data_IF_148429200566
#
_entry.id   IF_148429200566
#
_cell.length_a   1.000
_cell.length_b   1.000
_cell.length_c   1.000
_cell.angle_alpha   90.00
_cell.angle_beta   90.00
_cell.angle_gamma   90.00
#
_symmetry.space_group_name_H-M   'P 1'
#
loop_
_entity.id
_entity.type
_entity.pdbx_description
1 polymer ?
#
# COMPACT_ATOMS: atom_id res chain seq x y z
N UNK A 1 3.50 5.59 -22.33
CA UNK A 1 3.27 6.35 -21.94
C UNK A 1 3.38 7.14 -20.24
N UNK A 2 2.72 8.61 -20.44
CA UNK A 2 3.07 9.48 -19.96
C UNK A 2 3.25 10.06 -18.75
N UNK A 3 4.14 10.37 -17.73
CA UNK A 3 4.11 10.23 -16.25
C UNK A 3 2.89 10.86 -15.88
N UNK A 4 1.60 11.33 -16.54
CA UNK A 4 0.35 12.50 -16.09
C UNK A 4 -0.84 11.08 -16.06
N UNK A 5 -0.51 9.65 -16.99
CA UNK A 5 -1.36 9.13 -16.61
C UNK A 5 -1.32 7.89 -15.36
N UNK A 6 -0.20 7.99 -14.70
CA UNK A 6 -0.27 7.63 -13.38
C UNK A 6 -1.22 8.12 -12.24
N UNK A 7 -0.73 9.78 -12.44
CA UNK A 7 -1.66 10.29 -11.86
C UNK A 7 -2.83 10.31 -11.27
N UNK A 8 -4.20 9.26 -11.80
CA UNK A 8 -4.89 8.70 -11.55
C UNK A 8 -5.32 7.94 -11.23
N UNK A 9 -4.38 7.05 -10.51
CA UNK A 9 -4.55 5.66 -8.92
C UNK A 9 -5.06 6.85 -7.62
N UNK A 10 -5.97 6.97 -7.45
CA UNK A 10 -6.64 7.53 -6.66
C UNK A 10 -7.63 6.73 -5.76
N UNK A 11 -7.12 6.57 -4.27
CA UNK A 11 -7.86 6.19 -3.20
C UNK A 11 -9.36 6.61 -3.09
N UNK A 12 -10.48 5.68 -2.56
CA UNK A 12 -11.76 6.28 -2.13
C UNK A 12 -11.81 7.65 -1.55
N UNK A 13 -12.77 8.37 -1.47
CA UNK A 13 -12.11 9.86 -1.07
C UNK A 13 -13.21 9.83 0.20
N UNK A 14 -13.33 10.71 0.99
CA UNK A 14 -13.72 11.23 2.07
C UNK A 14 -13.63 10.08 3.56
N UNK A 15 -12.62 9.26 3.08
CA UNK A 15 -12.48 8.53 4.70
C UNK A 15 -13.04 7.21 4.24
N UNK A 16 -13.33 6.73 3.25
CA UNK A 16 -13.89 5.31 2.97
C UNK A 16 -13.17 4.07 2.59
N UNK A 17 -11.97 4.47 2.01
CA UNK A 17 -10.46 3.70 1.82
C UNK A 17 -10.66 2.74 3.74
N UNK A 18 -10.27 4.03 4.75
CA UNK A 18 -9.65 3.41 5.92
C UNK A 18 -11.51 2.33 6.59
N UNK A 19 -12.86 3.09 6.20
CA UNK A 19 -13.70 2.19 6.36
C UNK A 19 -14.03 0.91 5.76
N UNK A 20 -13.44 0.61 4.25
CA UNK A 20 -13.36 -0.53 3.40
C UNK A 20 -12.10 -1.59 3.31
N UNK A 21 -11.04 -0.98 4.37
CA UNK A 21 -9.82 -2.33 4.45
C UNK A 21 -9.06 -2.22 5.43
N UNK A 22 -10.10 -3.14 6.58
CA UNK A 22 -9.92 -3.65 7.73
C UNK A 22 -8.72 -4.33 7.92
N UNK A 23 -8.68 -5.32 6.76
CA UNK A 23 -7.09 -5.95 6.37
C UNK A 23 -5.70 -5.23 6.60
N UNK A 24 -5.82 -3.88 5.58
CA UNK A 24 -4.78 -3.03 6.25
C UNK A 24 -4.48 -2.59 7.37
N UNK A 25 -5.59 -2.31 8.14
CA UNK A 25 -5.60 -1.97 9.48
C UNK A 25 -4.93 -2.64 10.07
N UNK A 26 -5.31 -4.18 10.08
CA UNK A 26 -4.67 -5.34 10.67
C UNK A 26 -3.25 -5.83 10.45
N UNK A 27 -2.64 -5.61 9.10
CA UNK A 27 -1.09 -5.63 8.78
C UNK A 27 -0.61 -4.87 9.54
N UNK A 28 -1.06 -3.28 9.51
CA UNK A 28 -0.39 -1.97 10.78
C UNK A 28 -0.49 -2.89 11.87
N UNK A 29 -1.67 -3.11 12.52
CA UNK A 29 -1.62 -3.28 13.75
C UNK A 29 -0.89 -4.61 14.48
N UNK A 30 -0.35 -5.24 13.75
CA UNK A 30 0.34 -6.71 13.79
C UNK A 30 1.78 -6.00 13.86
N UNK A 31 2.33 -4.86 13.57
CA UNK A 31 3.63 -4.04 13.07
C UNK A 31 3.73 -3.39 14.01
N UNK A 32 2.46 -3.53 14.98
CA UNK A 32 2.82 -2.60 16.34
C UNK A 32 3.95 -2.82 16.85
N UNK A 33 4.44 -4.21 17.82
CA UNK A 33 5.65 -4.65 18.07
C UNK A 33 7.12 -4.29 17.73
N UNK A 34 7.14 -4.74 16.45
CA UNK A 34 8.11 -4.39 15.65
C UNK A 34 8.71 -2.61 15.41
N UNK A 35 7.75 -2.03 15.20
CA UNK A 35 7.40 -0.21 15.74
C UNK A 35 8.38 0.48 16.83
N UNK A 36 7.54 -1.18 17.70
CA UNK A 36 8.19 -0.62 19.29
C UNK A 36 9.34 -0.53 19.70
N UNK A 37 10.05 -1.95 19.13
CA UNK A 37 11.21 -2.54 19.27
C UNK A 37 12.18 -1.59 18.48
N UNK A 38 11.73 -0.81 17.40
CA UNK A 38 13.13 -0.75 16.61
C UNK A 38 12.49 1.17 17.03
N UNK A 39 12.08 1.61 17.66
CA UNK A 39 11.97 2.44 18.33
C UNK A 39 12.86 3.04 19.23
N UNK A 40 12.76 1.73 20.19
CA UNK A 40 13.88 1.65 21.21
C UNK A 40 15.18 1.51 21.15
N UNK A 41 15.38 1.28 19.77
CA UNK A 41 16.76 1.71 19.27
C UNK A 41 17.57 3.12 19.09
N UNK A 42 16.23 3.55 18.97
CA UNK A 42 16.78 5.44 18.87
C UNK A 42 16.83 5.59 20.11
N UNK A 43 18.17 6.70 20.05
CA UNK A 43 18.61 7.31 21.29
C UNK A 43 17.82 9.01 21.76
N UNK A 44 16.42 8.43 22.52
CA UNK A 44 15.51 9.74 23.04
C UNK A 44 16.09 10.79 24.39
N UNK A 45 16.91 10.35 24.87
CA UNK A 45 17.33 10.94 26.47
C UNK A 45 17.33 12.63 25.75
N UNK A 46 17.98 12.89 24.98
CA UNK A 46 18.88 14.33 24.93
C UNK A 46 17.76 15.19 23.45
N UNK A 47 16.82 14.43 23.04
CA UNK A 47 15.79 14.78 21.97
C UNK A 47 14.81 15.09 22.06
N UNK A 48 14.58 16.79 22.02
CA UNK A 48 13.67 17.62 22.17
C UNK A 48 12.55 17.91 21.23
N UNK A 49 13.14 17.15 20.16
CA UNK A 49 11.59 16.60 18.96
C UNK A 49 12.14 15.63 18.36
N UNK A 50 11.24 14.66 17.75
CA UNK A 50 10.99 13.33 17.25
C UNK A 50 10.30 13.35 15.79
N UNK A 51 11.12 13.30 14.90
CA UNK A 51 10.35 13.19 13.41
C UNK A 51 9.96 11.94 12.77
N UNK A 52 8.40 11.60 12.59
CA UNK A 52 8.07 10.31 12.35
C UNK A 52 7.26 10.71 10.83
N UNK A 53 7.66 9.75 9.70
CA UNK A 53 6.69 9.80 8.30
C UNK A 53 5.63 8.94 8.80
N UNK A 54 4.36 9.01 8.10
CA UNK A 54 3.93 7.81 7.63
C UNK A 54 3.84 8.77 5.80
N UNK A 55 4.39 7.13 5.36
CA UNK A 55 4.64 7.31 3.94
C UNK A 55 3.64 6.63 2.68
N UNK A 56 3.17 6.73 2.05
CA UNK A 56 1.57 6.37 1.40
C UNK A 56 0.17 5.98 2.70
N UNK A 57 -0.12 7.18 2.98
CA UNK A 57 -0.78 7.42 4.51
C UNK A 57 -2.20 7.34 3.90
N UNK A 58 -2.79 7.11 2.62
CA UNK A 58 -4.41 7.63 2.18
C UNK A 58 -4.63 8.88 2.89
N UNK A 59 -5.79 8.07 3.42
CA UNK A 59 -6.81 8.97 4.66
C UNK A 59 -6.38 8.88 6.21
N UNK A 60 -5.37 8.30 6.08
CA UNK A 60 -4.75 8.12 7.65
C UNK A 60 -5.24 7.43 8.70
N UNK A 61 -6.59 6.99 8.78
CA UNK A 61 -7.24 6.06 9.22
C UNK A 61 -7.08 4.62 9.97
N UNK A 62 -6.17 4.16 8.88
CA UNK A 62 -5.39 2.77 8.99
C UNK A 62 -4.45 3.29 9.58
N UNK A 63 -3.37 3.96 10.16
CA UNK A 63 -2.26 4.51 11.02
C UNK A 63 -3.05 5.02 12.72
N UNK A 64 -4.08 4.94 12.47
CA UNK A 64 -3.91 6.20 14.11
C UNK A 64 -3.71 5.59 15.06
N UNK A 65 -4.07 4.68 15.30
CA UNK A 65 -3.78 3.65 16.28
C UNK A 65 -2.58 2.81 16.51
N UNK A 66 -1.38 2.59 15.58
CA UNK A 66 0.16 2.31 15.09
C UNK A 66 0.83 3.52 15.65
N UNK A 67 0.41 4.88 14.90
CA UNK A 67 1.12 6.31 15.42
C UNK A 67 0.98 6.33 17.23
N UNK A 68 -0.71 6.39 17.84
CA UNK A 68 -1.20 6.76 19.00
C UNK A 68 0.09 5.37 19.87
N UNK A 69 0.23 4.34 19.52
CA UNK A 69 1.27 3.50 20.42
C UNK A 69 2.28 3.55 20.38
N UNK A 70 3.48 4.54 19.36
CA UNK A 70 4.37 5.22 19.04
C UNK A 70 4.52 6.12 19.77
N UNK A 71 3.43 7.29 20.07
CA UNK A 71 3.89 8.50 20.96
C UNK A 71 3.73 7.87 22.24
N UNK A 72 2.81 6.67 22.62
CA UNK A 72 3.03 6.50 23.68
C UNK A 72 4.16 6.18 24.20
N UNK A 73 4.82 4.99 23.69
CA UNK A 73 5.94 4.06 23.55
C UNK A 73 7.32 5.35 23.72
N UNK A 74 7.34 6.90 22.86
CA UNK A 74 8.18 7.80 22.97
C UNK A 74 8.18 8.60 23.96
N UNK A 75 6.68 8.49 25.16
CA UNK A 75 7.08 9.88 25.92
C UNK A 75 7.14 8.35 27.44
N UNK A 76 7.24 7.28 27.25
CA UNK A 76 7.50 6.13 28.27
C UNK A 76 8.93 6.51 28.61
N UNK A 77 9.90 6.74 27.24
CA UNK A 77 10.98 6.97 27.70
C UNK A 77 11.50 8.55 27.22
N UNK A 78 10.69 9.46 26.82
CA UNK A 78 10.99 11.01 27.22
C UNK A 78 9.38 11.84 27.21
N UNK A 79 9.59 11.84 28.29
CA UNK A 79 7.49 12.65 28.62
C UNK A 79 7.69 13.82 27.87
N UNK A 80 8.47 14.81 27.88
CA UNK A 80 8.58 16.47 27.37
C UNK A 80 8.42 16.13 25.49
N UNK A 81 8.86 15.24 24.88
CA UNK A 81 9.44 15.34 23.30
C UNK A 81 8.57 15.66 22.44
N UNK A 82 8.52 16.61 21.78
CA UNK A 82 7.51 17.45 20.44
C UNK A 82 7.66 15.79 19.58
N UNK A 83 6.65 15.51 18.68
CA UNK A 83 6.39 14.86 18.02
C UNK A 83 5.92 15.82 16.79
N UNK A 84 6.47 15.03 15.39
CA UNK A 84 5.99 16.31 14.12
C UNK A 84 5.55 14.30 13.71
N UNK A 85 4.27 14.79 12.54
CA UNK A 85 4.01 13.35 12.02
C UNK A 85 3.70 14.00 10.77
N UNK A 86 4.83 13.19 10.34
CA UNK A 86 4.94 13.94 8.55
C UNK A 86 3.56 12.76 7.54
N UNK A 87 2.49 13.24 7.43
CA UNK A 87 1.85 12.51 6.19
C UNK A 87 1.90 12.49 5.52
N UNK A 88 2.49 11.63 4.15
CA UNK A 88 3.40 12.30 3.07
C UNK A 88 1.66 11.21 2.01
N UNK A 89 1.32 11.36 0.86
CA UNK A 89 0.85 10.86 -0.28
C UNK A 89 1.19 11.66 -1.56
N UNK A 90 1.04 10.87 -2.83
CA UNK A 90 0.93 11.45 -4.09
C UNK A 90 0.20 12.52 -4.11
N UNK A 91 -0.16 13.99 -5.03
CA UNK A 91 -0.80 15.05 -4.72
C UNK A 91 -2.23 14.80 -5.33
N UNK A 92 -2.29 13.78 -5.73
CA UNK A 92 -4.06 13.49 -5.55
C UNK A 92 -4.38 12.53 -4.57
N UNK A 93 -4.16 12.43 -3.77
CA UNK A 93 -4.92 12.12 -2.64
C UNK A 93 -5.41 12.98 -2.08
N UNK A 94 -6.76 12.08 -1.26
CA UNK A 94 -7.79 13.23 -0.61
C UNK A 94 -7.36 13.50 0.27
N UNK A 95 -6.63 14.54 0.84
CA UNK A 95 -5.93 15.78 1.48
C UNK A 95 -7.16 16.33 3.27
N UNK A 96 -7.95 16.51 2.00
CA UNK A 96 -9.24 16.90 2.72
C UNK A 96 -9.55 16.07 3.93
N UNK A 97 -9.87 14.47 3.30
CA UNK A 97 -10.21 13.47 4.42
C UNK A 97 -9.12 13.39 5.44
N UNK A 98 -8.01 12.94 5.02
CA UNK A 98 -7.00 12.91 5.17
C UNK A 98 -6.83 13.73 6.64
N UNK A 99 -6.98 14.93 6.41
CA UNK A 99 -7.25 16.03 7.34
C UNK A 99 -8.03 16.08 8.06
N UNK A 100 -8.80 15.84 7.81
CA UNK A 100 -10.05 16.02 8.96
C UNK A 100 -10.46 14.38 9.57
N UNK A 101 -9.73 13.27 8.95
CA UNK A 101 -9.34 12.36 9.86
C UNK A 101 -8.39 12.32 11.13
N UNK A 102 -7.19 12.84 10.59
CA UNK A 102 -5.96 13.09 12.03
C UNK A 102 -6.12 14.25 12.32
N UNK A 103 -7.41 14.93 12.10
CA UNK A 103 -7.75 15.87 13.16
C UNK A 103 -8.92 15.58 14.28
N UNK A 104 -9.73 14.75 13.86
CA UNK A 104 -10.83 13.89 14.81
C UNK A 104 -12.07 14.96 14.19
N UNK A 105 -12.22 15.21 13.22
CA UNK A 105 -13.01 15.75 12.17
C UNK A 105 -13.99 14.23 11.52
N UNK A 106 -13.57 13.66 11.32
CA UNK A 106 -13.64 12.21 10.87
C UNK A 106 -14.42 11.01 11.45
N UNK A 107 -14.51 10.01 10.84
CA UNK A 107 -14.97 8.29 11.94
C UNK A 107 -14.30 8.02 12.79
N UNK A 108 -13.10 8.00 12.89
CA UNK A 108 -12.34 7.53 13.78
C UNK A 108 -11.25 8.85 14.83
N UNK A 109 -11.43 7.97 16.32
CA UNK A 109 -10.94 9.18 17.08
C UNK A 109 -9.45 8.92 16.94
N UNK A 110 -8.96 10.55 17.01
CA UNK A 110 -7.40 10.82 17.04
C UNK A 110 -6.68 10.85 17.99
N UNK A 111 -5.41 10.27 17.31
CA UNK A 111 -4.24 10.46 18.96
C UNK A 111 -4.24 12.27 19.39
N UNK A 112 -4.65 13.12 18.52
CA UNK A 112 -4.34 14.51 18.70
C UNK A 112 -6.08 14.65 20.51
N UNK A 113 -6.29 13.77 20.70
CA UNK A 113 -7.71 13.78 21.32
C UNK A 113 -6.66 13.81 22.72
N UNK A 114 -5.72 12.90 22.66
CA UNK A 114 -4.99 12.16 24.18
C UNK A 114 -4.04 12.89 24.15
N UNK A 115 -3.01 13.45 22.90
CA UNK A 115 -1.70 13.87 23.09
C UNK A 115 -1.57 14.89 22.53
N UNK A 116 -1.12 16.15 23.67
CA UNK A 116 -0.44 17.68 23.64
C UNK A 116 0.68 17.16 22.62
N UNK A 117 1.29 18.69 22.26
CA UNK A 117 2.40 18.40 21.31
C UNK A 117 2.68 17.67 20.83
N UNK A 118 1.72 17.51 19.73
CA UNK A 118 1.99 17.08 18.62
C UNK A 118 1.71 17.65 17.57
N UNK A 119 2.46 17.50 16.49
CA UNK A 119 2.16 18.27 15.12
C UNK A 119 1.95 17.87 13.87
N UNK A 120 0.70 17.29 12.97
CA UNK A 120 0.79 16.57 12.21
C UNK A 120 0.99 17.76 11.24
N UNK A 121 1.84 17.17 9.85
CA UNK A 121 2.13 18.04 8.67
C UNK A 121 1.58 17.11 7.61
N UNK A 122 1.12 17.66 6.75
CA UNK A 122 0.63 17.17 5.43
C UNK A 122 1.75 17.34 4.46
N UNK A 123 1.87 15.99 3.39
CA UNK A 123 3.05 16.41 2.31
C UNK A 123 2.27 15.93 1.04
N UNK A 124 1.87 16.39 -0.05
CA UNK A 124 1.77 15.92 -1.37
C UNK A 124 2.65 15.91 -2.37
N UNK A 125 3.27 15.05 -1.47
CA UNK A 125 4.91 14.35 -2.64
C UNK A 125 4.98 13.12 -2.24
N UNK A 126 5.37 12.57 -3.82
CA UNK A 126 5.33 11.30 -4.14
C UNK A 126 6.81 10.73 -3.21
N UNK A 127 6.43 9.20 -2.66
CA UNK A 127 7.80 8.44 -1.90
C UNK A 127 8.61 8.39 -2.73
N UNK A 128 8.71 8.20 -4.00
CA UNK A 128 9.87 8.33 -5.28
C UNK A 128 10.79 9.47 -5.10
N UNK A 129 10.57 10.48 -4.47
CA UNK A 129 11.40 11.38 -4.71
C UNK A 129 11.66 11.77 -2.78
N UNK A 130 12.96 12.72 -2.67
CA UNK A 130 12.91 13.35 -1.27
C UNK A 130 11.82 14.70 -0.73
N UNK A 131 11.20 13.63 0.30
CA UNK A 131 10.35 14.21 1.05
C UNK A 131 10.38 15.32 2.24
N UNK A 132 11.07 14.99 2.72
CA UNK A 132 11.69 16.21 4.00
C UNK A 132 13.48 16.15 3.60
N UNK A 133 14.09 17.29 4.26
CA UNK A 133 15.29 17.81 4.06
C UNK A 133 16.63 16.70 4.67
N UNK A 134 17.41 16.78 4.73
CA UNK A 134 18.42 16.13 4.69
C UNK A 134 19.03 15.66 6.44
N UNK A 135 18.65 14.87 7.02
CA UNK A 135 18.70 14.59 8.37
C UNK A 135 18.12 15.07 9.34
N UNK A 136 16.88 14.90 9.00
CA UNK A 136 15.68 15.49 9.93
C UNK A 136 15.06 14.60 9.94
N UNK A 137 14.23 12.91 9.72
CA UNK A 137 14.05 12.46 9.66
C UNK A 137 14.59 11.20 10.66
N UNK A 138 13.79 11.00 11.70
CA UNK A 138 14.07 9.98 13.04
C UNK A 138 13.34 8.63 12.32
N UNK A 139 11.96 8.71 12.24
CA UNK A 139 11.48 7.43 11.88
C UNK A 139 10.37 7.43 10.38
N UNK A 140 10.95 6.21 9.72
CA UNK A 140 9.99 6.29 8.53
C UNK A 140 8.75 5.15 9.11
N UNK A 141 7.61 5.13 8.35
CA UNK A 141 6.97 3.95 7.98
C UNK A 141 6.43 3.96 7.10
N UNK A 142 5.93 3.06 6.29
CA UNK A 142 4.95 2.80 5.50
C UNK A 142 4.45 1.09 5.50
N UNK A 143 2.99 1.03 4.71
CA UNK A 143 2.49 0.31 4.76
C UNK A 143 1.58 0.02 3.46
N UNK A 144 1.46 -1.50 2.81
CA UNK A 144 0.45 -1.07 1.62
C UNK A 144 0.47 -0.20 0.63
N UNK A 145 1.73 0.34 0.17
CA UNK A 145 2.00 1.30 -0.59
C UNK A 145 3.10 1.17 -1.51
N UNK A 146 4.23 0.80 -0.87
CA UNK A 146 5.70 1.49 -1.92
C UNK A 146 5.52 -0.05 -3.08
N UNK A 147 4.46 -0.95 -3.25
CA UNK A 147 3.95 -1.92 -3.91
C UNK A 147 3.84 -1.72 -5.66
N UNK A 148 3.15 0.36 -5.44
CA UNK A 148 2.76 0.62 -6.31
C UNK A 148 4.21 1.13 -7.62
N UNK A 149 3.94 1.21 -8.75
CA UNK A 149 5.35 1.70 -9.20
C UNK A 149 5.44 3.16 -9.85
N UNK A 150 6.31 3.42 -9.69
CA UNK A 150 6.22 5.15 -10.16
C UNK A 150 6.34 5.21 -11.55
N UNK A 151 5.72 4.21 -12.28
CA UNK A 151 5.56 4.09 -14.01
C UNK A 151 4.97 2.77 -14.51
N UNK A 152 4.21 3.20 -15.18
CA UNK A 152 3.60 1.44 -16.11
C UNK A 152 4.40 1.36 -16.86
N UNK A 153 5.04 -0.32 -16.79
CA UNK A 153 6.25 -0.33 -17.39
C UNK A 153 6.00 -0.79 -18.98
N UNK A 154 4.80 -1.70 -19.18
CA UNK A 154 4.21 -1.91 -20.42
C UNK A 154 2.78 -2.37 -19.72
N UNK A 155 1.81 -2.30 -21.47
CA UNK A 155 0.55 -3.34 -20.90
C UNK A 155 0.94 -4.77 -21.42
N UNK A 156 0.12 -5.29 -20.27
CA UNK A 156 -0.09 -6.88 -20.52
C UNK A 156 -1.22 -7.40 -21.68
N UNK A 157 -0.73 -7.98 -22.13
CA UNK A 157 -1.51 -8.79 -23.55
C UNK A 157 -2.57 -9.61 -22.76
N UNK A 158 -2.06 -10.58 -21.61
CA UNK A 158 -2.96 -11.66 -21.45
C UNK A 158 -3.00 -11.46 -19.92
N UNK A 159 -2.78 -10.80 -19.56
CA UNK A 159 -3.32 -10.68 -18.07
C UNK A 159 -3.44 -9.12 -17.25
N UNK A 160 -4.03 -8.91 -16.00
CA UNK A 160 -3.94 -7.24 -15.66
C UNK A 160 -2.61 -7.11 -14.50
N UNK A 161 -2.34 -8.18 -14.36
CA UNK A 161 -1.53 -7.41 -12.54
C UNK A 161 0.16 -8.58 -13.30
N UNK A 162 1.06 -8.00 -12.68
CA UNK A 162 2.41 -8.50 -13.11
C UNK A 162 3.19 -9.79 -12.76
N UNK A 163 1.78 -10.91 -11.41
CA UNK A 163 1.77 -11.77 -11.05
C UNK A 163 1.73 -13.12 -12.08
N UNK A 164 1.01 -12.74 -13.28
CA UNK A 164 0.65 -13.26 -14.48
C UNK A 164 1.40 -13.08 -15.76
N UNK A 165 2.19 -12.12 -16.01
CA UNK A 165 3.16 -11.71 -16.42
C UNK A 165 4.26 -12.86 -16.79
N UNK A 166 4.95 -12.60 -18.31
CA UNK A 166 5.65 -13.74 -18.97
C UNK A 166 6.59 -12.94 -19.67
N UNK A 167 7.76 -13.34 -19.97
CA UNK A 167 9.04 -13.33 -20.77
C UNK A 167 9.55 -11.96 -20.18
N UNK A 168 9.47 -10.85 -20.96
CA UNK A 168 9.94 -9.48 -21.44
C UNK A 168 9.16 -8.23 -20.75
N UNK A 169 7.79 -9.02 -20.77
CA UNK A 169 6.44 -7.92 -20.11
C UNK A 169 7.04 -8.60 -18.53
N UNK A 170 7.55 -9.85 -18.10
CA UNK A 170 7.64 -9.27 -16.35
C UNK A 170 9.32 -9.18 -16.25
N UNK A 171 9.96 -9.17 -17.16
CA UNK A 171 11.36 -8.56 -17.30
C UNK A 171 11.56 -7.14 -16.52
N UNK A 172 10.17 -6.31 -17.89
CA UNK A 172 10.06 -5.28 -17.26
C UNK A 172 9.28 -4.35 -16.09
N UNK A 173 8.43 -4.87 -15.88
CA UNK A 173 8.02 -4.94 -14.24
C UNK A 173 9.07 -5.09 -13.28
N UNK A 174 10.05 -6.41 -13.44
CA UNK A 174 10.92 -6.22 -12.10
C UNK A 174 11.90 -5.13 -12.48
N UNK A 175 12.42 -5.01 -13.73
CA UNK A 175 12.93 -4.08 -13.61
C UNK A 175 13.03 -2.43 -13.26
N UNK A 176 11.83 -1.99 -13.35
CA UNK A 176 10.77 -0.89 -12.42
C UNK A 176 10.90 -0.81 -11.41
N UNK A 177 10.54 -2.17 -11.09
CA UNK A 177 10.12 -2.46 -9.43
C UNK A 177 11.56 -2.51 -8.26
N UNK A 178 12.59 -3.19 -8.79
CA UNK A 178 14.09 -3.07 -8.87
C UNK A 178 14.51 -1.35 -8.19
N UNK A 179 14.28 -0.42 -9.52
CA UNK A 179 14.28 0.71 -9.93
C UNK A 179 13.79 1.72 -8.53
N UNK A 180 12.52 1.36 -8.18
CA UNK A 180 11.77 2.31 -7.68
C UNK A 180 12.48 1.78 -6.13
N UNK A 181 12.65 0.57 -5.72
CA UNK A 181 12.96 0.30 -4.50
C UNK A 181 14.16 0.83 -4.17
N UNK A 182 15.18 0.68 -5.18
CA UNK A 182 16.11 1.61 -4.86
C UNK A 182 16.60 3.09 -4.97
N UNK A 183 15.74 3.97 -5.51
CA UNK A 183 15.09 5.11 -5.57
C UNK A 183 14.37 5.41 -4.40
N UNK A 184 13.40 4.15 -3.76
CA UNK A 184 12.84 5.30 -2.50
C UNK A 184 14.05 4.74 -1.44
N UNK A 185 14.73 3.63 -1.64
CA UNK A 185 15.84 3.82 -0.20
C UNK A 185 16.44 5.00 -0.16
N UNK A 186 17.43 5.34 -1.44
CA UNK A 186 18.20 6.12 -1.38
C UNK A 186 17.77 7.78 -1.36
N UNK A 187 16.51 8.20 -1.35
CA UNK A 187 15.42 9.45 -0.86
C UNK A 187 15.34 8.92 0.86
N UNK A 188 15.23 7.62 1.23
CA UNK A 188 14.78 7.69 2.75
C UNK A 188 16.41 7.91 3.35
N UNK A 189 17.57 7.41 2.71
CA UNK A 189 18.57 7.62 3.07
C UNK A 189 19.44 8.95 3.47
N UNK A 190 19.09 9.73 2.46
CA UNK A 190 19.40 11.24 3.01
C UNK A 190 18.73 12.03 4.07
N UNK A 191 17.36 11.65 3.95
CA UNK A 191 16.44 12.07 5.35
C UNK A 191 16.33 11.41 6.41
N UNK A 192 16.88 10.36 6.82
CA UNK A 192 17.31 9.96 8.20
C UNK A 192 18.26 10.53 8.67
N UNK A 193 18.01 10.74 10.14
CA UNK A 193 19.18 11.09 10.95
C UNK A 193 20.42 9.26 10.92
N UNK A 194 21.13 9.65 11.28
CA UNK A 194 22.14 8.63 11.53
C UNK A 194 21.47 7.98 13.12
N UNK A 195 21.09 6.73 12.78
CA UNK A 195 20.63 5.61 14.31
C UNK A 195 19.05 5.88 14.02
N UNK A 196 18.71 6.68 12.85
CA UNK A 196 17.49 6.68 12.41
C UNK A 196 16.89 4.83 12.04
N UNK A 197 15.25 5.07 11.43
CA UNK A 197 14.58 3.93 11.34
C UNK A 197 13.85 3.59 10.30
N UNK A 198 13.94 2.97 9.86
CA UNK A 198 12.60 2.72 8.65
C UNK A 198 11.91 1.34 8.91
N UNK A 199 10.52 1.16 9.72
CA UNK A 199 9.74 0.16 9.47
C UNK A 199 8.99 0.30 8.06
N UNK A 200 8.92 -0.49 7.03
CA UNK A 200 8.20 -0.82 5.43
C UNK A 200 7.45 -2.06 5.99
N UNK A 201 6.25 -2.31 5.07
CA UNK A 201 5.49 -3.12 5.44
C UNK A 201 4.59 -3.17 4.24
N UNK A 202 5.68 -4.05 2.82
CA UNK A 202 5.01 -4.01 1.37
C UNK A 202 4.81 -5.32 1.09
N UNK A 203 3.50 -4.96 0.36
CA UNK A 203 3.01 -6.25 -0.66
C UNK A 203 4.32 -7.40 -0.82
N UNK A 204 4.50 -8.44 -0.82
CA UNK A 204 5.51 -9.39 -1.05
C UNK A 204 4.90 -10.79 -2.36
N UNK A 205 5.76 -11.25 -2.55
CA UNK A 205 5.83 -13.04 -2.90
C UNK A 205 7.01 -13.43 -1.80
N UNK A 206 6.02 -14.27 -1.60
CA UNK A 206 6.77 -14.78 -0.04
C UNK A 206 7.87 -16.10 -0.36
N UNK A 207 8.10 -16.64 0.47
CA UNK A 207 9.24 -17.95 0.21
C UNK A 207 8.47 -18.85 -0.60
N UNK A 208 7.50 -19.05 -0.22
CA UNK A 208 6.25 -19.82 -0.82
C UNK A 208 5.78 -19.77 -2.26
N UNK A 209 6.19 -18.28 -2.56
CA UNK A 209 5.48 -18.17 -3.79
C UNK A 209 3.95 -17.22 -3.29
N UNK A 210 3.85 -17.14 -2.48
CA UNK A 210 2.17 -16.75 -1.68
C UNK A 210 2.03 -15.29 -1.84
N UNK A 211 1.20 -14.42 -2.57
CA UNK A 211 1.09 -12.93 -2.40
C UNK A 211 -0.62 -12.35 -2.44
N UNK A 212 -1.19 -11.68 -2.16
CA UNK A 212 -2.15 -10.72 -2.14
C UNK A 212 -3.18 -11.81 -2.92
N UNK A 213 -3.98 -12.45 -2.14
CA UNK A 213 -5.50 -12.96 -2.56
C UNK A 213 -4.52 -14.14 -3.77
N UNK A 214 -3.53 -14.77 -3.11
CA UNK A 214 -3.57 -15.92 -3.71
C UNK A 214 -2.33 -16.81 -3.21
N UNK A 215 -3.49 -17.68 -1.60
CA UNK A 215 -2.88 -18.19 -0.54
C UNK A 215 -3.22 -19.52 -0.47
N UNK A 216 -4.19 -20.01 -1.07
CA UNK A 216 -5.56 -21.34 -1.08
C UNK A 216 -5.48 -21.75 -2.92
N UNK A 217 -4.54 -21.19 -3.64
CA UNK A 217 -4.24 -21.87 -4.83
C UNK A 217 -5.98 -21.23 -5.58
N UNK A 218 -6.88 -20.58 -5.40
CA UNK A 218 -7.09 -19.62 -5.99
C UNK A 218 -6.82 -18.47 -6.33
N UNK A 219 -6.36 -17.51 -7.39
CA UNK A 219 -5.74 -16.15 -7.54
C UNK A 219 -7.01 -15.13 -8.25
N UNK A 220 -7.10 -14.14 -6.93
CA UNK A 220 -8.06 -12.78 -7.36
C UNK A 220 -7.45 -12.53 -8.36
N UNK A 221 -5.87 -12.01 -9.05
CA UNK A 221 -5.56 -11.14 -10.09
C UNK A 221 -6.10 -11.97 -11.18
N UNK A 222 -6.15 -13.43 -11.44
CA UNK A 222 -6.58 -14.09 -12.54
C UNK A 222 -8.02 -13.61 -12.55
N UNK A 223 -9.33 -13.91 -11.36
CA UNK A 223 -10.14 -13.62 -11.35
C UNK A 223 -10.63 -12.42 -12.17
N UNK A 224 -9.97 -11.32 -11.79
CA UNK A 224 -9.72 -9.88 -12.35
C UNK A 224 -9.35 -10.11 -14.18
N UNK A 225 -8.57 -11.00 -14.60
CA UNK A 225 -8.13 -10.98 -16.10
C UNK A 225 -9.10 -11.55 -16.67
N UNK A 226 -10.15 -12.97 -16.44
CA UNK A 226 -10.88 -13.70 -16.90
C UNK A 226 -12.23 -13.00 -17.14
N UNK A 227 -12.95 -12.12 -15.81
CA UNK A 227 -14.17 -11.22 -16.09
C UNK A 227 -13.68 -10.23 -17.04
N UNK A 228 -12.33 -9.40 -16.96
CA UNK A 228 -12.41 -8.26 -18.13
C UNK A 228 -12.12 -9.27 -19.80
N UNK A 229 -11.38 -10.37 -19.56
CA UNK A 229 -12.03 -11.02 -21.07
C UNK A 229 -12.84 -11.49 -21.62
N UNK A 230 -13.62 -11.68 -20.74
CA UNK A 230 -15.39 -11.97 -20.91
C UNK A 230 -15.47 -11.04 -21.51
N UNK A 231 -15.62 -9.63 -21.08
CA UNK A 231 -16.30 -8.39 -21.46
C UNK A 231 -15.56 -8.35 -23.05
N UNK A 232 -14.65 -8.56 -22.90
CA UNK A 232 -13.94 -8.46 -24.25
C UNK A 232 -14.27 -9.40 -25.91
N UNK A 233 -14.73 -10.85 -25.08
CA UNK A 233 -14.97 -11.93 -26.10
C UNK A 233 -16.11 -11.68 -26.54
N UNK A 234 -16.97 -10.98 -25.69
CA UNK A 234 -18.62 -10.47 -25.59
C UNK A 234 -18.90 -9.27 -26.59
N UNK A 235 -17.63 -8.42 -26.65
CA UNK A 235 -17.68 -7.04 -27.44
C UNK A 235 -17.92 -5.67 -26.33
N UNK A 236 -17.89 -6.13 -24.88
CA UNK A 236 -18.37 -4.65 -24.70
C UNK A 236 -17.12 -3.74 -24.39
N UNK A 237 -15.72 -4.40 -24.75
CA UNK A 237 -14.38 -3.51 -24.58
C UNK A 237 -14.11 -4.85 -25.80
N UNK A 238 -12.78 -3.42 -25.71
CA UNK A 238 -11.91 -3.88 -27.12
C UNK A 238 -10.37 -4.33 -26.64
N UNK A 239 -10.00 -4.49 -27.45
CA UNK A 239 -8.55 -5.42 -26.87
C UNK A 239 -7.41 -4.14 -26.15
N UNK A 240 -7.30 -3.00 -27.05
CA UNK A 240 -6.56 -1.73 -26.55
C UNK A 240 -7.37 -1.65 -25.22
N UNK A 241 -8.04 -1.67 -24.79
CA UNK A 241 -9.17 -1.53 -23.54
C UNK A 241 -8.70 -2.54 -22.64
N UNK A 242 -8.70 -3.64 -23.21
CA UNK A 242 -7.68 -5.02 -22.28
C UNK A 242 -6.75 -4.94 -21.63
N UNK A 243 -5.58 -4.33 -22.88
CA UNK A 243 -4.41 -4.41 -22.67
C UNK A 243 -3.88 -2.89 -21.71
N UNK A 244 -4.78 -1.90 -21.76
CA UNK A 244 -4.43 -0.56 -21.27
C UNK A 244 -5.21 -0.91 -19.49
N UNK A 245 -5.98 -1.72 -19.34
CA UNK A 245 -5.98 -2.44 -18.21
C UNK A 245 -4.86 -2.98 -17.26
N UNK A 246 -3.92 -2.50 -16.83
CA UNK A 246 -2.85 -3.49 -16.33
C UNK A 246 -2.47 -2.17 -15.03
N UNK A 247 -2.75 -3.21 -13.97
CA UNK A 247 -1.77 -2.84 -12.51
C UNK A 247 -0.59 -2.34 -12.30
N UNK A 248 0.19 -1.10 -12.48
CA UNK A 248 1.08 -0.34 -12.11
C UNK A 248 1.70 -0.93 -10.93
N UNK A 249 1.98 -2.37 -10.45
CA UNK A 249 2.15 -2.98 -8.87
C UNK A 249 3.31 -3.97 -9.61
N UNK A 250 3.98 -3.68 -8.49
CA UNK A 250 5.11 -4.83 -8.39
C UNK A 250 5.51 -5.64 -7.11
N UNK A 251 5.00 -7.26 -6.91
CA UNK A 251 5.60 -7.64 -5.69
C UNK A 251 7.15 -7.93 -5.26
N UNK A 252 7.97 -7.14 -4.58
CA UNK A 252 9.08 -7.75 -4.44
C UNK A 252 9.21 -8.92 -3.59
N UNK A 253 10.29 -9.86 -4.21
CA UNK A 253 10.63 -11.58 -3.16
C UNK A 253 11.24 -10.60 -2.03
N UNK A 254 11.16 -11.50 -1.15
CA UNK A 254 12.22 -11.53 0.24
C UNK A 254 14.19 -10.60 0.00
N UNK A 255 14.34 -11.75 -1.48
CA UNK A 255 15.37 -11.17 -1.67
C UNK A 255 15.73 -10.14 -2.25
N UNK A 256 14.55 -9.85 -3.15
CA UNK A 256 14.85 -8.11 -4.09
C UNK A 256 14.64 -7.25 -2.96
N UNK A 257 13.93 -7.17 -1.79
CA UNK A 257 13.96 -6.16 -0.92
C UNK A 257 15.08 -6.26 -0.06
N UNK A 258 15.40 -7.30 0.28
CA UNK A 258 16.53 -7.47 0.73
C UNK A 258 18.15 -7.01 0.36
N UNK A 259 18.45 -7.30 -1.16
CA UNK A 259 19.63 -6.88 -1.88
C UNK A 259 20.30 -5.95 -1.83
N UNK A 260 19.11 -4.31 -1.94
CA UNK A 260 20.20 -3.16 -1.84
C UNK A 260 20.97 -2.84 -0.38
N UNK A 261 20.53 -3.61 0.32
CA UNK A 261 20.65 -3.29 1.81
C UNK A 261 21.92 -4.52 2.62
N UNK A 262 21.91 -5.18 1.91
CA UNK A 262 23.06 -6.62 1.71
C UNK A 262 24.28 -6.30 0.88
N UNK A 263 24.32 -5.96 -0.04
CA UNK A 263 25.23 -5.67 -1.22
C UNK A 263 25.71 -4.33 -0.79
N UNK A 264 26.84 -4.51 -0.36
CA UNK A 264 28.46 -3.55 -0.05
C UNK A 264 28.48 -2.84 -1.49
N UNK A 265 28.62 -3.71 -2.45
CA UNK A 265 28.32 -2.50 -3.88
C UNK A 265 27.51 -1.32 -4.00
N UNK A 266 26.51 -2.06 -3.57
CA UNK A 266 25.34 -1.28 -3.55
C UNK A 266 25.02 0.13 -3.43
N UNK A 267 24.70 0.82 -3.96
CA UNK A 267 24.21 2.62 -3.57
C UNK A 267 23.74 2.58 -2.61
N UNK A 268 22.40 2.16 -2.19
CA UNK A 268 21.71 2.10 -1.18
C UNK A 268 22.88 1.82 0.33
N UNK A 269 22.92 1.04 -0.17
CA UNK A 269 24.17 -0.13 1.41
C UNK A 269 25.36 1.48 1.30
N UNK A 270 25.90 2.13 0.38
CA UNK A 270 26.83 3.00 0.38
C UNK A 270 26.61 3.97 1.04
N UNK A 271 25.12 4.02 0.61
CA UNK A 271 24.45 5.39 1.40
C UNK A 271 23.97 5.44 3.21
N UNK A 272 24.64 4.26 3.42
CA UNK A 272 24.04 3.85 4.80
C UNK A 272 23.18 3.27 5.14
N UNK A 273 22.31 2.63 4.49
CA UNK A 273 21.26 1.51 4.88
C UNK A 273 22.01 0.14 5.24
N UNK A 274 21.07 0.18 6.03
CA UNK A 274 21.29 -1.63 6.87
C UNK A 274 20.05 -2.14 7.24
N UNK A 275 20.12 -3.77 6.37
CA UNK A 275 19.11 -4.54 6.43
C UNK A 275 19.23 -4.98 8.23
N UNK A 276 18.03 -4.61 8.93
CA UNK A 276 18.31 -5.15 11.11
C UNK A 276 16.98 -6.82 10.35
N UNK A 277 16.05 -6.65 10.20
CA UNK A 277 15.38 -7.59 10.13
C UNK A 277 14.16 -7.85 8.41
N UNK A 278 14.16 -8.69 8.53
CA UNK A 278 12.83 -9.27 7.24
C UNK A 278 11.98 -9.92 7.44
N UNK A 279 10.76 -10.37 7.53
CA UNK A 279 10.02 -11.12 7.71
C UNK A 279 8.63 -10.68 6.77
N UNK A 280 8.10 -12.46 6.57
CA UNK A 280 7.00 -12.12 6.03
C UNK A 280 6.04 -13.04 6.86
N UNK A 281 4.73 -11.88 6.55
CA UNK A 281 3.08 -12.34 7.34
C UNK A 281 1.97 -12.41 6.05
N UNK A 282 1.71 -13.18 6.94
CA UNK A 282 -0.25 -13.49 6.17
C UNK A 282 -1.04 -13.14 7.05
N UNK A 283 -1.30 -11.87 6.96
CA UNK A 283 -2.38 -11.61 7.41
C UNK A 283 -4.24 -11.76 6.76
N UNK A 284 -5.35 -13.27 7.85
CA UNK A 284 -6.07 -13.56 6.94
C UNK A 284 -6.86 -12.46 6.11
N UNK A 285 -7.65 -12.70 5.71
CA UNK A 285 -8.77 -12.08 4.89
C UNK A 285 -9.91 -11.76 5.76
N UNK A 286 -10.14 -10.28 6.51
CA UNK A 286 -11.33 -10.73 7.84
C UNK A 286 -12.74 -10.55 6.91
N UNK A 287 -12.80 -10.82 5.38
CA UNK A 287 -14.58 -11.46 5.42
C UNK A 287 -14.34 -12.58 5.18
N UNK A 288 -13.62 -13.26 4.59
CA UNK A 288 -13.43 -14.48 4.79
C UNK A 288 -13.45 -15.52 6.13
N UNK A 289 -12.88 -14.77 6.97
CA UNK A 289 -13.07 -15.06 8.67
C UNK A 289 -14.05 -15.25 9.03
N UNK A 290 -14.86 -13.50 8.76
CA UNK A 290 -16.19 -13.42 9.10
C UNK A 290 -17.43 -14.38 8.77
N UNK A 291 -16.83 -14.98 7.61
CA UNK A 291 -17.98 -15.58 6.79
C UNK A 291 -17.68 -17.53 7.22
N UNK A 292 -16.89 -17.71 7.76
CA UNK A 292 -16.58 -19.06 8.86
C UNK A 292 -17.74 -18.84 9.76
N UNK A 293 -18.42 -17.82 10.42
CA UNK A 293 -18.72 -18.14 11.43
C UNK A 293 -20.53 -17.30 10.96
N UNK A 294 -20.80 -16.62 9.88
CA UNK A 294 -22.28 -15.88 9.30
C UNK A 294 -22.73 -16.76 8.36
N UNK A 295 -21.93 -17.66 7.36
CA UNK A 295 -22.38 -18.44 6.36
C UNK A 295 -23.06 -17.69 5.26
N UNK A 296 -23.11 -16.34 5.46
CA UNK A 296 -23.97 -15.77 4.47
C UNK A 296 -22.97 -14.91 3.64
N UNK A 297 -23.76 -15.81 2.23
CA UNK A 297 -23.15 -15.54 1.18
C UNK A 297 -22.86 -14.13 0.61
N UNK A 298 -24.21 -13.65 0.47
CA UNK A 298 -24.65 -12.13 0.00
C UNK A 298 -24.08 -11.33 0.62
N UNK A 299 -23.80 -11.22 2.12
CA UNK A 299 -23.11 -10.23 3.23
C UNK A 299 -21.47 -10.38 2.92
N UNK A 300 -21.19 -12.14 2.46
CA UNK A 300 -20.01 -11.60 2.66
C UNK A 300 -19.35 -10.89 0.94
N UNK A 301 -20.35 -11.43 -0.25
CA UNK A 301 -19.88 -10.74 -1.43
C UNK A 301 -20.41 -8.82 -1.32
N UNK A 302 -21.26 -8.02 -0.17
CA UNK A 302 -21.28 -7.30 -0.13
C UNK A 302 -20.23 -6.19 0.42
N UNK A 303 -19.69 -7.01 1.89
CA UNK A 303 -18.62 -6.30 2.46
C UNK A 303 -16.79 -6.73 1.59
N UNK A 304 -17.23 -7.94 0.35
CA UNK A 304 -15.94 -8.54 0.16
C UNK A 304 -15.14 -7.36 -1.06
N UNK A 305 -16.24 -7.13 -2.37
CA UNK A 305 -16.30 -6.55 -3.29
C UNK A 305 -15.57 -4.68 -3.11
N UNK A 306 -16.01 -3.79 -2.47
CA UNK A 306 -15.95 -2.83 -1.64
C UNK A 306 -14.36 -2.17 -1.36
N UNK A 307 -13.81 -3.70 -0.85
CA UNK A 307 -12.71 -3.37 -0.29
C UNK A 307 -11.68 -3.69 -2.01
N UNK A 308 -12.31 -4.29 -2.84
CA UNK A 308 -11.38 -4.48 -4.04
C UNK A 308 -11.92 -3.28 -4.50
N UNK A 309 -13.12 -2.80 -5.03
CA UNK A 309 -12.93 -1.67 -5.88
C UNK A 309 -12.42 -0.36 -5.52
N UNK A 310 -12.11 0.02 -4.21
CA UNK A 310 -11.40 0.85 -3.36
C UNK A 310 -9.81 1.57 -4.01
N UNK A 311 -9.13 0.04 -4.76
CA UNK A 311 -7.85 0.29 -4.85
C UNK A 311 -7.72 0.03 -6.67
N UNK A 312 -8.62 -0.51 -6.61
CA UNK A 312 -8.54 -0.78 -8.59
C UNK A 312 -9.70 -0.36 -9.78
N UNK A 313 -10.47 0.09 -9.33
CA UNK A 313 -11.76 1.25 -9.88
C UNK A 313 -11.34 2.00 -10.96
N UNK A 314 -10.59 3.00 -10.67
CA UNK A 314 -10.24 4.05 -10.51
C UNK A 314 -9.37 3.61 -12.46
N UNK A 315 -8.08 2.40 -12.08
CA UNK A 315 -7.74 1.94 -13.39
C UNK A 315 -8.07 1.53 -14.22
N UNK A 316 -9.71 0.37 -13.86
CA UNK A 316 -10.40 -0.01 -14.90
C UNK A 316 -10.83 0.63 -15.30
N UNK A 317 -11.24 2.03 -14.79
CA UNK A 317 -12.58 3.29 -15.53
C UNK A 317 -11.63 3.53 -16.10
N UNK A 318 -10.08 4.21 -16.12
CA UNK A 318 -9.28 4.93 -17.03
C UNK A 318 -8.71 3.77 -18.03
N UNK A 319 -8.48 2.65 -17.88
CA UNK A 319 -8.35 1.76 -19.51
C UNK A 319 -9.34 2.03 -20.49
N UNK A 320 -10.64 2.34 -20.07
CA UNK A 320 -11.58 2.82 -21.15
C UNK A 320 -11.23 3.50 -21.92
N UNK A 321 -11.84 3.60 -23.44
CA UNK A 321 -11.15 5.23 -24.39
C UNK A 321 -12.26 6.29 -23.74
N UNK A 322 -11.53 6.89 -23.75
CA UNK A 322 -12.34 8.22 -23.41
C UNK A 322 -13.11 8.79 -24.63
N UNK A 323 -13.10 8.57 -25.26
CA UNK A 323 -14.24 8.60 -26.66
C UNK A 323 -15.77 8.26 -26.64
N UNK A 324 -15.59 6.82 -25.61
CA UNK A 324 -16.86 6.68 -24.95
C UNK A 324 -17.77 7.42 -24.39
N UNK A 325 -19.40 7.36 -23.87
CA UNK A 325 -20.24 8.30 -23.41
C UNK A 325 -19.92 7.98 -21.61
N UNK A 326 -19.84 9.26 -21.38
CA UNK A 326 -19.68 8.81 -19.62
C UNK A 326 -20.33 7.84 -19.40
N UNK A 327 -21.62 8.00 -19.50
CA UNK A 327 -22.86 6.86 -18.60
C UNK A 327 -22.08 5.57 -19.32
N UNK A 328 -22.13 5.03 -20.54
CA UNK A 328 -21.38 3.82 -20.86
C UNK A 328 -20.15 3.11 -19.99
N UNK A 329 -19.10 4.11 -20.00
CA UNK A 329 -18.47 3.82 -19.26
C UNK A 329 -18.42 3.62 -17.91
N UNK A 330 -19.32 4.36 -16.72
CA UNK A 330 -19.88 4.29 -15.87
C UNK A 330 -20.56 2.22 -15.51
N UNK A 331 -21.22 2.19 -17.09
CA UNK A 331 -22.10 1.02 -16.97
C UNK A 331 -21.16 0.13 -16.92
N UNK A 332 -20.14 -0.14 -18.00
CA UNK A 332 -19.06 -1.09 -18.18
C UNK A 332 -18.80 -1.62 -16.86
N UNK A 333 -18.13 -1.08 -16.02
CA UNK A 333 -17.57 -0.92 -14.34
C UNK A 333 -18.25 -1.49 -13.42
N UNK A 334 -19.79 -0.91 -13.90
CA UNK A 334 -21.04 -1.76 -12.57
C UNK A 334 -20.95 -2.81 -12.94
N UNK A 335 -20.91 -3.32 -14.08
CA UNK A 335 -21.47 -4.28 -14.83
C UNK A 335 -20.27 -5.61 -14.52
N UNK A 336 -19.15 -4.83 -14.61
CA UNK A 336 -17.81 -5.57 -14.04
C UNK A 336 -17.76 -6.41 -12.97
N UNK A 337 -18.22 -5.29 -12.05
CA UNK A 337 -17.73 -5.71 -10.60
C UNK A 337 -19.23 -6.42 -9.76
N UNK A 338 -20.26 -6.38 -10.31
CA UNK A 338 -21.62 -6.52 -10.33
C UNK A 338 -21.50 -8.47 -10.86
N UNK A 339 -20.70 -8.72 -12.01
CA UNK A 339 -19.98 -9.99 -12.18
C UNK A 339 -19.31 -10.70 -11.13
N UNK A 340 -18.55 -10.04 -10.72
CA UNK A 340 -17.62 -10.26 -9.95
C UNK A 340 -18.25 -10.64 -8.36
N UNK A 341 -19.12 -9.66 -7.74
CA UNK A 341 -19.99 -9.92 -7.32
C UNK A 341 -20.76 -11.15 -6.81
N UNK A 342 -21.37 -11.50 -8.20
CA UNK A 342 -21.92 -12.52 -8.39
C UNK A 342 -21.40 -13.78 -8.66
N UNK A 343 -20.19 -13.72 -8.38
CA UNK A 343 -19.25 -15.09 -8.57
C UNK A 343 -19.01 -14.95 -7.05
N UNK A 344 -18.50 -14.41 -6.48
CA UNK A 344 -18.17 -14.38 -5.26
C UNK A 344 -19.18 -14.89 -4.11
N UNK A 345 -20.90 -14.28 -4.41
CA UNK A 345 -21.99 -15.04 -4.00
C UNK A 345 -22.40 -16.30 -4.62
N UNK A 346 -21.68 -16.41 -5.70
CA UNK A 346 -22.08 -17.83 -6.14
C UNK A 346 -20.60 -19.21 -5.18
N UNK A 347 -20.04 -18.78 -4.96
CA UNK A 347 -18.49 -19.31 -4.24
C UNK A 347 -17.72 -18.91 -3.51
N UNK A 348 -18.40 -18.05 -2.36
CA UNK A 348 -17.87 -17.49 -1.59
C UNK A 348 -16.39 -18.05 -0.65
N UNK A 349 -16.36 -19.71 -0.65
CA UNK A 349 -14.76 -20.37 -0.28
C UNK A 349 -13.95 -20.16 -0.93
N UNK A 350 -13.81 -19.55 -2.13
CA UNK A 350 -13.04 -19.57 -3.16
C UNK A 350 -12.54 -18.18 -3.03
N UNK A 351 -13.33 -17.63 -2.39
CA UNK A 351 -12.36 -15.94 -3.06
C UNK A 351 -12.15 -15.67 -1.12
N UNK A 352 -10.90 -14.94 -1.30
CA UNK A 352 -10.11 -14.22 -0.14
C UNK A 352 -9.04 -13.35 -0.86
N UNK A 353 -8.99 -12.01 0.24
CA UNK A 353 -7.30 -11.38 -0.28
C UNK A 353 -7.14 -10.79 1.05
N UNK A 354 -6.38 -12.79 1.19
CA UNK A 354 -5.14 -12.52 2.47
C UNK A 354 -3.86 -11.79 2.02
N UNK A 355 -3.44 -11.02 2.74
CA UNK A 355 -2.38 -10.04 2.68
C UNK A 355 -1.42 -10.57 3.37
N UNK A 356 -0.54 -10.66 2.24
CA UNK A 356 1.12 -11.20 2.09
C UNK A 356 2.48 -10.17 2.19
N UNK A 357 2.55 -10.06 2.92
CA UNK A 357 3.54 -9.05 3.40
C UNK A 357 4.70 -8.88 3.50
N UNK A 358 5.95 -8.50 3.36
CA UNK A 358 7.04 -8.52 3.97
C UNK A 358 7.35 -6.95 4.97
N UNK A 359 7.47 -7.75 6.22
CA UNK A 359 7.54 -6.50 7.51
C UNK A 359 9.76 -6.29 7.27
N UNK A 360 9.55 -5.17 7.04
CA UNK A 360 11.28 -5.19 7.12
C UNK A 360 11.82 -3.67 7.60
N UNK A 361 12.81 -4.01 8.54
CA UNK A 361 13.33 -2.67 9.42
C UNK A 361 14.50 -2.10 8.87
N UNK A 362 14.87 -1.50 8.58
CA UNK A 362 16.19 -0.70 8.43
C UNK A 362 16.68 0.38 8.99
N UNK A 363 17.98 0.43 9.49
CA UNK A 363 18.34 1.06 10.14
C UNK A 363 19.78 2.01 9.19
N UNK A 364 19.56 3.24 9.43
CA UNK A 364 20.55 4.62 8.61
C UNK A 364 21.76 4.52 10.05
N UNK A 365 23.42 3.97 9.42
CA UNK A 365 24.33 3.77 10.45
C UNK A 365 24.85 5.34 9.77
#
# INVERSE_FOLDING_TARGET
>A
MNSKELQNITMSRGGAYSLATRGAQDVINAAIPIVEEALLKIDLEEKRNFSFADMGCADGGTSLQMINQLIKTLRSNNPNIEVKVHYTDQPNNDYNGLIQTVLGLGHFPSYLETHKNVYPLFSANSFYKQILPDNTLDFGFSATAMHWLSKKPCNLSNHVHMVGAEGEQYLSFAAQGKKDWESILLNRAKELRSGGQLVLLNFCRDENGKYLGNTTGVNMFTNFADIWQDFMEQGLIREDEYQKMTLPQYYNTVEEFSAPLKNVENPVYQAGLRLKQIETHITACPFAEAFKEHQDAQRFAEEYIPTIRSWNESIFFGALDTQRALEERQQIIRDYYQTYQDQVQESPELHRMDYVHAFTVIEKI
#
